data_IF_319335668153
#
_entry.id   IF_319335668153
#
_cell.length_a   1.000
_cell.length_b   1.000
_cell.length_c   1.000
_cell.angle_alpha   90.00
_cell.angle_beta   90.00
_cell.angle_gamma   90.00
#
_symmetry.space_group_name_H-M   'P 1'
#
loop_
_entity.id
_entity.type
_entity.pdbx_description
1 polymer ?
#
# COMPACT_ATOMS: atom_id res chain seq x y z
N UNK A 1 3.40 13.98 -3.88
CA UNK A 1 4.23 13.86 -2.63
C UNK A 1 4.50 12.36 -2.73
N UNK A 2 5.17 12.20 -2.04
CA UNK A 2 5.50 11.15 -1.28
C UNK A 2 5.07 10.05 -0.20
N UNK A 3 4.52 8.74 -0.57
CA UNK A 3 3.18 8.41 0.19
C UNK A 3 3.81 7.09 0.61
N UNK A 4 4.27 6.66 1.93
CA UNK A 4 4.54 5.24 2.48
C UNK A 4 2.93 4.18 2.46
N UNK A 5 3.46 3.37 1.55
CA UNK A 5 2.19 2.34 1.93
C UNK A 5 2.21 1.20 2.66
N UNK A 6 1.76 0.67 3.33
CA UNK A 6 2.13 -0.46 4.31
C UNK A 6 0.50 -1.47 4.05
N UNK A 7 0.92 -2.91 3.73
CA UNK A 7 -0.22 -3.87 4.38
C UNK A 7 0.08 -4.74 5.49
N UNK A 8 -0.60 -5.33 6.10
CA UNK A 8 -0.60 -5.86 7.23
C UNK A 8 -1.53 -7.21 7.18
N UNK A 9 -0.89 -8.52 7.71
CA UNK A 9 -1.20 -9.63 7.04
C UNK A 9 -1.60 -10.31 8.98
N UNK A 10 -2.37 -11.12 8.84
CA UNK A 10 -2.53 -12.13 10.11
C UNK A 10 -0.97 -12.58 10.30
N UNK A 11 -0.31 -13.17 11.17
CA UNK A 11 0.52 -13.64 11.72
C UNK A 11 2.12 -12.51 11.55
N UNK A 12 1.74 -11.60 11.52
CA UNK A 12 2.53 -10.20 12.09
C UNK A 12 3.54 -10.35 10.40
N UNK A 13 3.31 -10.45 9.55
CA UNK A 13 3.70 -10.45 8.21
C UNK A 13 2.86 -8.99 7.36
N UNK A 14 4.35 -8.46 6.78
CA UNK A 14 3.48 -6.83 6.50
C UNK A 14 4.54 -7.11 5.10
N UNK A 15 4.07 -5.87 4.11
CA UNK A 15 4.98 -5.24 2.72
C UNK A 15 4.57 -4.01 2.86
N UNK A 16 5.82 -3.18 2.88
CA UNK A 16 5.65 -1.73 2.64
C UNK A 16 6.69 -1.19 1.69
N UNK A 17 5.96 -0.08 0.97
CA UNK A 17 6.26 0.69 0.14
C UNK A 17 6.47 1.88 -0.32
N UNK A 18 7.18 2.76 -1.18
CA UNK A 18 6.87 4.13 -0.98
C UNK A 18 6.69 4.52 -2.93
N UNK A 19 5.79 5.34 -2.90
CA UNK A 19 4.86 5.59 -4.12
C UNK A 19 4.81 7.03 -4.30
N UNK A 20 4.44 7.94 -5.52
CA UNK A 20 4.69 9.04 -5.48
C UNK A 20 3.13 9.11 -5.70
N UNK A 21 2.49 9.84 -4.81
CA UNK A 21 0.92 9.79 -5.37
C UNK A 21 0.48 11.54 -4.86
N UNK A 22 -0.55 11.69 -5.06
CA UNK A 22 -1.47 13.39 -4.52
C UNK A 22 -1.50 13.51 -3.25
N UNK A 23 -2.10 12.74 -3.00
CA UNK A 23 -3.01 12.99 -1.26
C UNK A 23 -3.13 11.63 -0.73
N UNK A 24 -2.93 11.50 0.45
CA UNK A 24 -2.89 10.01 0.61
C UNK A 24 -4.53 9.52 1.09
N UNK A 25 -5.82 10.19 0.87
CA UNK A 25 -7.23 10.51 0.50
C UNK A 25 -7.18 9.41 -0.17
N UNK A 26 -6.75 10.15 -1.56
CA UNK A 26 -7.16 9.34 -2.71
C UNK A 26 -6.30 7.96 -2.91
N UNK A 27 -5.16 7.86 -2.20
CA UNK A 27 -4.26 6.37 -2.88
C UNK A 27 -5.16 5.26 -1.60
N UNK A 28 -5.94 6.31 -0.74
CA UNK A 28 -6.80 4.92 0.55
C UNK A 28 -8.47 4.76 -0.65
N UNK A 29 -8.82 5.53 -0.41
CA UNK A 29 -9.78 5.43 -1.90
C UNK A 29 -9.61 4.42 -3.20
N UNK A 30 -8.45 4.39 -3.75
CA UNK A 30 -8.03 3.58 -4.95
C UNK A 30 -8.00 2.13 -4.50
N UNK A 31 -6.86 1.80 -3.23
CA UNK A 31 -6.91 0.27 -2.50
C UNK A 31 -8.16 0.00 -2.29
N UNK A 32 -9.35 0.74 -1.91
CA UNK A 32 -10.57 0.30 -1.24
C UNK A 32 -11.02 -0.19 -2.39
N UNK A 33 -11.14 0.22 -3.56
CA UNK A 33 -11.99 -0.07 -4.52
C UNK A 33 -11.27 -1.15 -5.60
N UNK A 34 -10.09 -1.52 -5.26
CA UNK A 34 -9.68 -2.56 -5.70
C UNK A 34 -9.45 -3.70 -4.79
N UNK A 35 -9.79 -4.88 -5.26
CA UNK A 35 -9.15 -6.54 -4.52
C UNK A 35 -8.04 -6.22 -4.87
N UNK A 36 -7.01 -5.58 -6.10
CA UNK A 36 -6.19 -6.71 -6.31
C UNK A 36 -4.86 -5.09 -6.06
N UNK A 37 -4.29 -5.09 -5.55
CA UNK A 37 -3.24 -3.49 -5.39
C UNK A 37 -1.52 -4.12 -6.04
N UNK A 38 -1.53 -4.11 -6.77
CA UNK A 38 0.06 -4.13 -8.05
C UNK A 38 1.21 -2.98 -6.98
N UNK A 39 2.19 -3.27 -7.22
CA UNK A 39 3.10 -2.96 -6.51
C UNK A 39 4.56 -3.43 -6.56
N UNK A 40 5.48 -2.51 -7.06
CA UNK A 40 7.01 -2.70 -7.43
C UNK A 40 7.67 -2.84 -6.48
N UNK A 41 8.89 -3.57 -5.75
CA UNK A 41 9.65 -3.33 -4.89
C UNK A 41 10.81 -3.45 -5.19
N UNK A 42 11.80 -3.00 -5.38
CA UNK A 42 13.08 -3.95 -5.89
C UNK A 42 13.35 -4.17 -7.42
N UNK A 43 13.56 -5.43 -7.47
CA UNK A 43 13.00 -5.60 -9.12
C UNK A 43 11.82 -6.79 -9.04
N UNK A 44 11.39 -6.36 -8.14
CA UNK A 44 10.22 -7.71 -7.52
C UNK A 44 8.61 -6.88 -7.87
N UNK A 45 7.88 -7.55 -9.02
CA UNK A 45 6.44 -7.87 -9.36
C UNK A 45 5.39 -8.23 -7.74
N UNK A 46 4.84 -7.70 -6.86
CA UNK A 46 3.90 -7.97 -6.37
C UNK A 46 2.61 -7.45 -6.71
N UNK A 47 1.63 -8.65 -6.21
CA UNK A 47 -0.07 -8.62 -6.32
C UNK A 47 -0.37 -8.76 -5.05
N UNK A 48 -1.22 -8.07 -4.49
CA UNK A 48 -1.30 -7.69 -2.69
C UNK A 48 -3.45 -8.39 -3.38
N UNK A 49 -3.74 -8.80 -2.48
CA UNK A 49 -5.44 -9.48 -2.21
C UNK A 49 -5.41 -8.57 -0.94
N UNK A 50 -6.01 -7.12 -1.12
CA UNK A 50 -6.61 -6.34 -0.30
C UNK A 50 -7.28 -6.79 0.86
N UNK A 51 -8.22 -7.48 0.32
CA UNK A 51 -8.74 -8.57 0.91
C UNK A 51 -8.66 -9.30 2.22
N UNK A 52 -7.41 -9.70 2.34
CA UNK A 52 -6.49 -10.55 3.05
C UNK A 52 -5.75 -9.85 4.16
N UNK A 53 -5.67 -8.68 3.68
CA UNK A 53 -5.16 -7.39 4.85
C UNK A 53 -5.58 -7.91 5.86
N UNK A 54 -5.28 -7.96 7.35
CA UNK A 54 -5.90 -7.37 8.37
C UNK A 54 -6.06 -5.89 8.47
N UNK A 55 -4.93 -4.61 7.87
CA UNK A 55 -5.34 -3.47 7.50
C UNK A 55 -4.22 -3.08 6.54
N UNK A 56 -4.25 -2.16 6.16
CA UNK A 56 -3.34 -0.98 5.68
C UNK A 56 -3.52 0.20 6.01
N UNK A 57 -2.15 1.14 5.92
CA UNK A 57 -1.34 2.52 6.32
C UNK A 57 -1.18 3.09 5.17
N UNK A 58 -1.42 3.97 4.55
CA UNK A 58 -1.28 5.26 3.81
C UNK A 58 -0.69 6.73 5.08
N UNK A 59 0.88 6.80 4.48
CA UNK A 59 1.49 7.55 5.22
C UNK A 59 2.05 8.71 4.45
N UNK A 60 1.70 10.05 4.59
CA UNK A 60 2.37 11.51 4.02
C UNK A 60 3.78 11.39 4.64
N UNK A 61 5.08 11.28 3.51
CA UNK A 61 5.83 11.87 3.81
C UNK A 61 6.17 13.32 3.66
N UNK A 62 6.87 14.22 4.77
CA UNK A 62 7.13 15.10 4.02
C UNK A 62 8.36 15.21 4.75
N UNK A 63 9.23 15.49 3.42
CA UNK A 63 10.87 15.83 3.73
C UNK A 63 10.65 17.03 4.34
#
# INVERSE_FOLDING_TARGET
>A
MKLKVGFYFPGGKEIEHEVEGDDSTQMISNIQKHRYYNLVKGDCHYVIDTEKAAYFSVTEIFD
#
